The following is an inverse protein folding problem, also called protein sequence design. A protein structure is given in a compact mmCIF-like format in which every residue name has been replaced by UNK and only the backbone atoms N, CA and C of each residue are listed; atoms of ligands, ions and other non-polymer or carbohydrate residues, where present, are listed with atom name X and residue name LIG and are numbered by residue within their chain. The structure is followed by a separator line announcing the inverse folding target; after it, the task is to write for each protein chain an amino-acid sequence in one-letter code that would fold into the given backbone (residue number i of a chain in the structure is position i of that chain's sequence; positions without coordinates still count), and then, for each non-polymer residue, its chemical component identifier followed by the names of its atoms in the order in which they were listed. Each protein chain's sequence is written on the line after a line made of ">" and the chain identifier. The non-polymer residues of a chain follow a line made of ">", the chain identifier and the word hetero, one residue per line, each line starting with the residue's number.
data_IF_830304422282
#
_entry.id   IF_830304422282
#
_cell.length_a   1.000
_cell.length_b   1.000
_cell.length_c   1.000
_cell.angle_alpha   90.00
_cell.angle_beta   90.00
_cell.angle_gamma   90.00
#
_symmetry.space_group_name_H-M   'P 1'
#
loop_
_entity.id
_entity.type
_entity.pdbx_description
1 polymer ?
#
# COMPACT_ATOMS: atom_id res chain seq x y z
N UNK A 1 -21.03 -13.98 -9.31
CA UNK A 1 -20.22 -15.16 -9.78
C UNK A 1 -18.60 -15.11 -9.52
N UNK A 2 -18.10 -13.94 -10.13
CA UNK A 2 -16.88 -13.70 -10.41
C UNK A 2 -16.12 -13.51 -8.56
N UNK A 3 -16.81 -12.40 -8.14
CA UNK A 3 -16.61 -12.18 -6.79
C UNK A 3 -16.45 -13.70 -5.84
N UNK A 4 -17.46 -14.29 -5.73
CA UNK A 4 -17.36 -15.71 -5.33
C UNK A 4 -16.42 -16.60 -5.63
N UNK A 5 -15.86 -16.91 -7.01
CA UNK A 5 -14.92 -17.28 -7.54
C UNK A 5 -13.10 -16.81 -6.74
N UNK A 6 -13.67 -15.67 -6.96
CA UNK A 6 -12.22 -15.17 -6.89
C UNK A 6 -11.89 -14.96 -5.41
N UNK A 7 -12.59 -14.53 -4.28
CA UNK A 7 -12.57 -14.88 -2.68
C UNK A 7 -12.53 -16.31 -2.27
N UNK A 8 -12.85 -17.39 -3.01
CA UNK A 8 -12.73 -18.69 -2.68
C UNK A 8 -11.42 -19.04 -3.28
N UNK A 9 -11.00 -18.50 -4.45
CA UNK A 9 -9.37 -18.61 -4.74
C UNK A 9 -8.40 -18.26 -4.05
N UNK A 10 -8.84 -16.87 -3.60
CA UNK A 10 -7.56 -16.35 -2.48
C UNK A 10 -7.84 -16.58 -1.24
N UNK A 11 -9.21 -17.16 -0.54
CA UNK A 11 -9.04 -18.00 1.02
C UNK A 11 -8.22 -19.81 0.56
N UNK A 12 -7.72 -20.36 -0.59
CA UNK A 12 -7.27 -21.67 -0.82
C UNK A 12 -5.72 -20.76 -0.98
N UNK A 13 -5.30 -19.86 -1.69
CA UNK A 13 -4.03 -19.52 -2.43
C UNK A 13 -3.32 -18.78 -1.42
N UNK A 14 -4.00 -17.57 -0.08
CA UNK A 14 -3.01 -17.61 0.44
C UNK A 14 -2.65 -17.69 1.68
N UNK A 15 -2.84 -19.57 1.70
CA UNK A 15 -2.63 -19.64 2.55
C UNK A 15 -0.60 -19.74 2.34
N UNK A 16 -0.62 -20.32 0.95
CA UNK A 16 0.88 -20.26 0.51
C UNK A 16 2.04 -19.01 0.87
N UNK A 17 1.30 -18.14 0.41
CA UNK A 17 2.04 -16.90 0.92
C UNK A 17 2.91 -16.91 2.60
N UNK A 18 1.90 -17.48 3.51
CA UNK A 18 2.85 -17.52 4.82
C UNK A 18 3.94 -18.71 5.01
N UNK A 19 3.87 -19.69 4.02
CA UNK A 19 4.65 -21.06 4.09
C UNK A 19 6.24 -20.77 3.61
N UNK A 20 6.58 -20.61 4.70
CA UNK A 20 8.58 -20.63 4.11
C UNK A 20 8.93 -21.93 3.76
N UNK A 21 8.55 -23.16 4.05
CA UNK A 21 9.14 -24.79 3.65
C UNK A 21 8.17 -25.28 2.54
N UNK A 22 8.20 -25.05 1.28
CA UNK A 22 7.78 -25.01 0.00
C UNK A 22 8.58 -26.80 -0.68
N UNK A 23 7.48 -27.51 -0.68
CA UNK A 23 8.95 -28.96 -1.13
C UNK A 23 8.47 -28.74 -2.52
N UNK A 24 9.06 -29.83 -2.96
CA UNK A 24 9.48 -29.37 -4.76
C UNK A 24 8.49 -29.57 -5.83
N UNK A 25 7.64 -30.53 -4.95
CA UNK A 25 6.24 -30.78 -5.73
C UNK A 25 5.24 -29.81 -5.82
N UNK A 26 5.23 -29.42 -4.16
CA UNK A 26 4.46 -27.89 -4.01
C UNK A 26 4.55 -27.05 -4.80
N UNK A 27 5.78 -26.67 -4.85
CA UNK A 27 6.49 -25.50 -6.16
C UNK A 27 5.65 -25.81 -7.27
N UNK A 28 6.15 -27.28 -7.94
CA UNK A 28 5.40 -27.58 -9.14
C UNK A 28 3.81 -27.74 -9.72
N UNK A 29 3.31 -27.33 -8.14
CA UNK A 29 1.63 -27.33 -8.32
C UNK A 29 1.43 -26.27 -8.44
N UNK A 30 1.93 -25.40 -7.66
CA UNK A 30 1.70 -24.03 -7.58
C UNK A 30 2.47 -23.04 -8.89
N UNK A 31 3.16 -23.83 -9.54
CA UNK A 31 3.71 -23.14 -11.52
C UNK A 31 2.27 -23.65 -12.19
N UNK A 32 2.03 -25.23 -11.97
CA UNK A 32 1.52 -25.29 -12.70
C UNK A 32 -0.27 -24.05 -12.63
N UNK A 33 -0.92 -23.86 -11.58
CA UNK A 33 -1.96 -23.07 -10.82
C UNK A 33 -1.84 -21.73 -11.34
N UNK A 34 -0.48 -21.10 -11.74
CA UNK A 34 -0.45 -19.97 -11.74
C UNK A 34 -0.42 -19.43 -13.29
N UNK A 35 0.27 -20.60 -14.01
CA UNK A 35 0.80 -20.45 -15.11
C UNK A 35 -1.38 -20.65 -16.02
N UNK A 36 -1.76 -21.44 -15.56
CA UNK A 36 -3.39 -21.76 -15.54
C UNK A 36 -4.16 -20.52 -14.98
N UNK A 37 -3.70 -19.86 -14.29
CA UNK A 37 -4.84 -18.77 -14.05
C UNK A 37 -4.16 -17.42 -13.83
N UNK A 38 -3.48 -16.92 -14.44
CA UNK A 38 -2.99 -15.44 -14.84
C UNK A 38 -4.02 -15.27 -15.87
N UNK A 39 -3.71 -15.89 -17.37
CA UNK A 39 -4.79 -14.93 -17.64
C UNK A 39 -6.61 -15.09 -17.81
N UNK A 40 -6.86 -15.99 -16.85
CA UNK A 40 -8.46 -15.92 -16.26
C UNK A 40 -8.27 -14.27 -15.46
N UNK A 41 -7.69 -14.59 -14.42
CA UNK A 41 -7.23 -13.55 -13.45
C UNK A 41 -7.66 -12.42 -14.01
N UNK A 42 -6.49 -11.84 -14.95
CA UNK A 42 -6.27 -10.76 -15.96
C UNK A 42 -7.70 -10.49 -16.60
N UNK A 43 -8.23 -11.23 -17.24
CA UNK A 43 -9.48 -11.12 -17.72
C UNK A 43 -10.85 -10.57 -16.81
N UNK A 44 -10.61 -11.15 -15.44
CA UNK A 44 -11.56 -10.99 -14.82
C UNK A 44 -11.69 -9.72 -14.32
N UNK A 45 -9.78 -9.35 -13.62
CA UNK A 45 -9.88 -7.68 -13.50
C UNK A 45 -10.24 -6.68 -14.48
N UNK A 46 -9.62 -6.76 -15.96
CA UNK A 46 -10.22 -5.84 -16.76
C UNK A 46 -12.10 -6.17 -17.04
N UNK A 47 -12.37 -7.26 -16.32
CA UNK A 47 -13.87 -7.07 -16.92
C UNK A 47 -14.75 -6.21 -15.60
N UNK A 48 -13.96 -6.84 -14.31
CA UNK A 48 -14.59 -5.97 -13.33
C UNK A 48 -14.53 -4.91 -12.73
N UNK A 49 -12.89 -3.44 -13.39
CA UNK A 49 -13.19 -2.54 -13.53
C UNK A 49 -13.33 -2.22 -14.57
N UNK A 50 -14.21 -2.53 -15.60
CA UNK A 50 -15.01 -2.17 -16.98
C UNK A 50 -16.57 -1.68 -16.40
N UNK A 51 -17.22 -3.13 -15.32
CA UNK A 51 -18.40 -2.72 -14.73
C UNK A 51 -17.82 -1.77 -13.51
N UNK A 52 -16.91 -1.39 -13.08
CA UNK A 52 -16.68 -0.10 -12.60
C UNK A 52 -17.00 1.48 -12.88
N UNK A 53 -16.22 1.13 -14.04
CA UNK A 53 -16.51 2.26 -15.05
C UNK A 53 -17.27 2.48 -15.73
N UNK A 54 -18.57 1.79 -15.59
CA UNK A 54 -20.07 2.21 -16.02
C UNK A 54 -21.11 3.02 -14.82
N UNK A 55 -20.78 3.23 -13.32
CA UNK A 55 -20.80 3.73 -12.45
C UNK A 55 -22.65 3.33 -12.44
N UNK A 56 -23.04 1.73 -12.66
CA UNK A 56 -24.34 1.40 -11.96
C UNK A 56 -23.95 0.62 -10.72
N UNK A 57 -25.09 -0.31 -10.91
CA UNK A 57 -25.67 -0.96 -9.40
C UNK A 57 -24.59 -1.80 -8.74
N UNK A 58 -23.79 -2.60 -9.88
CA UNK A 58 -22.88 -3.43 -10.13
C UNK A 58 -21.41 -2.81 -9.30
N UNK A 59 -21.18 -1.75 -9.34
CA UNK A 59 -19.84 -0.74 -9.10
C UNK A 59 -19.25 -1.30 -7.73
N UNK A 60 -20.50 -1.56 -6.48
CA UNK A 60 -19.57 -2.20 -5.48
C UNK A 60 -19.47 -3.12 -5.51
N UNK A 61 -19.63 -4.41 -6.13
CA UNK A 61 -19.82 -5.65 -5.94
C UNK A 61 -18.53 -5.69 -7.20
N UNK A 62 -18.55 -5.22 -8.15
CA UNK A 62 -17.16 -4.78 -8.68
C UNK A 62 -15.92 -4.53 -8.21
N UNK A 63 -16.07 -3.68 -7.39
CA UNK A 63 -15.16 -3.20 -6.43
C UNK A 63 -14.34 -4.46 -5.69
N UNK A 64 -15.44 -4.88 -4.76
CA UNK A 64 -14.89 -6.28 -3.83
C UNK A 64 -14.72 -7.24 -4.60
N UNK A 65 -14.94 -7.30 -6.02
CA UNK A 65 -14.42 -8.54 -6.60
C UNK A 65 -12.82 -8.03 -7.20
N UNK A 66 -12.96 -6.65 -7.64
CA UNK A 66 -11.49 -6.64 -7.98
C UNK A 66 -10.71 -6.86 -6.72
N UNK A 67 -10.99 -6.10 -5.67
CA UNK A 67 -10.46 -6.51 -4.12
C UNK A 67 -9.69 -7.97 -4.08
N UNK A 68 -10.83 -9.28 -4.31
CA UNK A 68 -10.35 -10.27 -4.48
C UNK A 68 -9.33 -10.65 -5.05
N UNK A 69 -9.36 -10.01 -6.53
CA UNK A 69 -8.70 -10.43 -7.26
C UNK A 69 -7.02 -9.74 -7.12
N UNK A 70 -7.03 -8.48 -6.71
CA UNK A 70 -5.52 -8.50 -5.87
C UNK A 70 -4.88 -9.38 -5.46
N UNK A 71 -5.49 -9.30 -4.34
CA UNK A 71 -5.10 -10.47 -3.35
C UNK A 71 -4.66 -11.79 -3.97
N UNK A 72 -5.67 -11.92 -4.81
CA UNK A 72 -4.94 -13.79 -5.73
C UNK A 72 -4.07 -13.88 -6.46
N UNK A 73 -3.75 -12.43 -7.43
CA UNK A 73 -2.60 -12.00 -7.74
C UNK A 73 -1.45 -11.69 -6.82
N UNK A 74 -1.26 -11.33 -5.84
CA UNK A 74 -0.20 -11.06 -4.72
C UNK A 74 0.06 -12.72 -4.39
N UNK A 75 -0.72 -13.58 -4.46
CA UNK A 75 -1.33 -14.81 -3.93
C UNK A 75 0.16 -15.83 -4.79
N UNK A 76 0.10 -15.60 -5.93
CA UNK A 76 -0.18 -16.10 -7.41
C UNK A 76 1.62 -15.50 -7.45
N UNK A 77 2.18 -14.15 -6.82
CA UNK A 77 3.55 -13.96 -7.11
C UNK A 77 4.24 -13.61 -5.84
N UNK A 78 4.14 -15.19 -5.31
CA UNK A 78 4.35 -15.68 -3.68
C UNK A 78 5.88 -16.56 -4.04
N UNK A 79 5.50 -17.24 -5.10
CA UNK A 79 7.52 -17.90 -5.64
C UNK A 79 7.93 -17.32 -6.69
N UNK A 80 7.67 -16.74 -7.86
CA UNK A 80 8.17 -15.90 -8.69
C UNK A 80 6.98 -15.28 -9.91
N UNK A 81 7.13 -14.36 -10.63
CA UNK A 81 6.63 -13.90 -11.68
C UNK A 81 6.07 -14.66 -12.36
N UNK A 82 6.78 -15.66 -13.03
CA UNK A 82 6.55 -16.55 -14.24
C UNK A 82 6.58 -16.21 -15.35
N UNK A 83 6.46 -16.91 -16.66
CA UNK A 83 6.52 -15.81 -17.85
C UNK A 83 5.23 -15.22 -18.21
N UNK A 84 3.92 -16.04 -17.91
CA UNK A 84 2.59 -15.41 -18.56
C UNK A 84 2.63 -14.32 -17.51
N UNK A 85 2.68 -13.99 -16.17
CA UNK A 85 2.51 -12.52 -15.77
C UNK A 85 3.20 -11.80 -16.59
N UNK A 86 4.83 -11.87 -16.44
CA UNK A 86 5.71 -10.97 -17.49
C UNK A 86 5.41 -10.46 -18.90
N UNK A 87 4.71 -11.44 -19.58
CA UNK A 87 4.32 -11.68 -20.69
C UNK A 87 3.33 -10.37 -20.97
N UNK A 88 2.47 -10.32 -19.80
CA UNK A 88 1.29 -9.40 -19.69
C UNK A 88 1.22 -8.27 -18.41
N UNK A 89 2.31 -8.40 -18.12
CA UNK A 89 2.67 -7.04 -16.71
C UNK A 89 1.84 -5.56 -17.18
N UNK A 90 2.17 -5.11 -18.16
CA UNK A 90 1.53 -3.75 -18.61
C UNK A 90 -0.14 -4.16 -18.20
N UNK A 91 -0.87 -4.59 -18.48
CA UNK A 91 -2.01 -4.87 -18.79
C UNK A 91 -2.30 -4.78 -16.97
N UNK A 92 -1.75 -5.50 -16.34
CA UNK A 92 -1.80 -5.72 -14.88
C UNK A 92 -1.61 -4.07 -14.55
N UNK A 93 -0.65 -3.73 -14.50
CA UNK A 93 0.12 -2.59 -13.98
C UNK A 93 -1.02 -1.31 -14.41
N UNK A 94 -1.55 -1.35 -15.82
CA UNK A 94 -2.53 -0.58 -16.06
C UNK A 94 -4.01 -0.76 -14.98
N UNK A 95 -4.12 -1.85 -14.81
CA UNK A 95 -5.72 -1.92 -14.01
C UNK A 95 -5.45 -1.80 -12.67
N UNK A 96 -4.38 -1.77 -11.94
CA UNK A 96 -3.83 -1.47 -10.88
C UNK A 96 -3.58 -0.21 -10.37
N UNK A 97 -3.23 0.76 -11.30
CA UNK A 97 -2.59 1.96 -11.18
C UNK A 97 -4.42 3.24 -11.59
N UNK A 98 -5.17 2.35 -12.49
CA UNK A 98 -6.69 2.55 -12.20
C UNK A 98 -7.44 2.61 -11.42
N UNK A 99 -7.20 1.44 -10.69
CA UNK A 99 -7.89 0.87 -9.30
C UNK A 99 -7.47 2.09 -8.09
N UNK A 100 -6.36 2.87 -8.12
CA UNK A 100 -5.60 3.51 -7.29
C UNK A 100 -6.14 5.03 -7.78
N UNK A 101 -6.17 5.15 -9.03
CA UNK A 101 -6.67 6.72 -9.60
C UNK A 101 -8.18 6.38 -9.54
N UNK A 102 -8.92 5.53 -8.90
CA UNK A 102 -10.64 5.31 -9.31
C UNK A 102 -11.18 6.64 -8.27
N UNK A 103 -11.88 7.34 -8.71
CA UNK A 103 -12.48 8.17 -7.75
C UNK A 103 -14.12 8.30 -7.69
N UNK A 104 -14.80 7.68 -8.92
CA UNK A 104 -16.18 7.57 -9.12
C UNK A 104 -17.09 7.45 -7.65
N UNK A 105 -18.34 8.84 -7.75
CA UNK A 105 -19.27 8.08 -6.44
C UNK A 105 -19.82 7.38 -6.46
N UNK A 106 -19.66 6.33 -7.20
CA UNK A 106 -20.84 5.35 -7.54
C UNK A 106 -20.35 3.81 -7.29
N UNK A 107 -19.43 3.83 -6.29
CA UNK A 107 -18.86 3.26 -5.04
C UNK A 107 -18.61 3.62 -3.65
N UNK A 108 -19.12 2.68 -2.63
CA UNK A 108 -19.15 3.28 -1.72
C UNK A 108 -17.41 3.79 -0.78
N UNK A 109 -17.22 4.91 -0.21
CA UNK A 109 -15.85 4.94 0.37
C UNK A 109 -15.16 3.60 0.98
N UNK A 110 -15.72 3.12 1.61
CA UNK A 110 -15.07 1.66 2.31
C UNK A 110 -14.64 0.82 1.26
N UNK A 111 -15.42 0.58 0.46
CA UNK A 111 -15.49 -0.51 -0.51
C UNK A 111 -13.70 -0.12 -1.55
N UNK A 112 -13.69 0.99 -1.98
CA UNK A 112 -12.85 2.04 -2.71
C UNK A 112 -11.35 2.22 -1.89
N UNK A 113 -11.17 2.30 -0.47
CA UNK A 113 -10.45 2.24 0.46
C UNK A 113 -9.58 0.85 0.51
N UNK A 114 -10.55 -0.17 0.72
CA UNK A 114 -10.36 -2.11 0.81
C UNK A 114 -9.12 -1.51 -0.56
N UNK A 115 -9.97 -1.45 -1.82
CA UNK A 115 -9.62 -1.72 -2.90
C UNK A 115 -8.05 -0.95 -3.01
N UNK A 116 -8.27 0.19 -2.52
CA UNK A 116 -6.84 1.11 -2.95
C UNK A 116 -5.06 0.49 -1.61
N UNK A 117 -6.11 -0.13 -0.76
CA UNK A 117 -5.22 -0.64 0.09
C UNK A 117 -4.48 -1.64 -0.10
N UNK A 118 -5.03 -2.79 -1.09
CA UNK A 118 -4.89 -4.14 -1.34
C UNK A 118 -3.82 -3.59 -2.73
N UNK A 119 -4.21 -3.05 -3.28
CA UNK A 119 -3.21 -2.06 -4.34
C UNK A 119 -2.04 -1.93 -3.81
N UNK A 120 -1.90 -1.06 -2.85
CA UNK A 120 -1.29 0.06 -2.45
C UNK A 120 0.28 -2.18 -2.08
N UNK A 121 -0.43 -2.46 -1.33
CA UNK A 121 0.28 -3.65 -0.94
C UNK A 121 0.93 -4.90 -1.93
N UNK A 122 -0.19 -5.10 -2.78
CA UNK A 122 0.48 -5.75 -3.86
C UNK A 122 1.57 -5.11 -5.08
N UNK A 123 1.60 -3.46 -4.75
CA UNK A 123 2.51 -2.46 -5.70
C UNK A 123 3.93 -2.41 -4.47
N UNK A 124 3.69 -2.60 -3.19
CA UNK A 124 5.08 -2.93 -2.09
C UNK A 124 5.35 -4.12 -2.53
N UNK A 125 4.95 -5.07 -3.23
CA UNK A 125 5.20 -6.94 -2.78
C UNK A 125 6.34 -6.72 -3.79
N UNK A 126 5.73 -6.49 -5.69
CA UNK A 126 6.26 -6.04 -6.66
C UNK A 126 7.17 -5.56 -6.29
N UNK A 127 7.72 -4.17 -5.75
CA UNK A 127 8.90 -3.17 -5.73
C UNK A 127 9.79 -3.79 -4.71
N UNK A 128 9.42 -4.47 -3.58
CA UNK A 128 9.99 -5.14 -3.19
C UNK A 128 11.09 -6.67 -3.62
N UNK A 129 10.33 -7.24 -4.34
CA UNK A 129 10.56 -9.00 -4.59
C UNK A 129 10.79 -8.72 -6.30
N UNK A 130 10.08 -7.92 -7.02
CA UNK A 130 10.47 -8.23 -8.42
C UNK A 130 10.85 -6.65 -8.93
N UNK A 131 11.61 -5.89 -8.49
CA UNK A 131 11.82 -4.81 -8.82
C UNK A 131 12.64 -4.77 -10.06
N UNK A 132 13.01 -5.54 -11.17
CA UNK A 132 13.70 -5.83 -12.09
C UNK A 132 13.00 -5.50 -12.82
N UNK A 133 12.05 -5.75 -12.90
CA UNK A 133 10.69 -6.34 -13.90
C UNK A 133 10.08 -5.11 -13.69
N UNK A 134 9.73 -4.76 -12.49
CA UNK A 134 8.75 -3.59 -12.13
C UNK A 134 8.72 -2.34 -12.13
N UNK A 135 10.08 -1.72 -11.51
CA UNK A 135 10.71 -0.67 -11.55
C UNK A 135 10.26 0.46 -12.50
N UNK A 136 10.45 0.35 -13.91
CA UNK A 136 9.66 0.77 -14.67
C UNK A 136 8.52 1.47 -14.61
N UNK A 137 7.80 1.23 -14.01
CA UNK A 137 6.65 1.34 -13.78
C UNK A 137 6.07 1.85 -12.41
N UNK A 138 7.23 1.92 -11.71
CA UNK A 138 6.60 2.22 -9.94
C UNK A 138 6.79 3.73 -10.18
N UNK A 139 7.34 4.91 -10.27
CA UNK A 139 6.98 5.93 -10.37
C UNK A 139 5.74 7.05 -10.50
N UNK A 140 5.03 6.27 -11.35
CA UNK A 140 4.01 6.64 -11.31
C UNK A 140 2.22 6.08 -10.25
N UNK A 141 2.93 5.36 -9.68
CA UNK A 141 2.35 4.26 -8.47
C UNK A 141 2.83 5.48 -7.35
N UNK A 142 4.01 5.97 -7.18
CA UNK A 142 4.53 6.51 -5.84
C UNK A 142 3.81 7.37 -6.28
N UNK A 143 3.75 8.11 -6.76
CA UNK A 143 3.16 9.59 -7.31
C UNK A 143 1.61 9.58 -6.91
N UNK A 144 0.81 8.91 -6.88
CA UNK A 144 -0.44 8.49 -6.50
C UNK A 144 -0.41 8.33 -5.43
N UNK A 145 0.36 7.81 -4.68
CA UNK A 145 0.21 7.21 -3.33
C UNK A 145 0.83 8.53 -2.49
N UNK A 146 1.66 9.23 -3.10
CA UNK A 146 1.90 10.61 -2.56
C UNK A 146 1.58 11.55 -2.59
N UNK A 147 0.60 11.86 -3.42
CA UNK A 147 -0.46 13.06 -3.57
C UNK A 147 -1.52 12.45 -2.68
N UNK A 148 -2.05 11.29 -2.85
CA UNK A 148 -3.39 10.86 -1.64
C UNK A 148 -2.88 11.24 -0.25
N UNK A 149 -1.84 10.41 0.18
CA UNK A 149 -1.68 10.94 1.70
C UNK A 149 -0.89 12.12 2.00
N UNK A 150 -0.73 12.64 0.94
CA UNK A 150 -0.07 14.48 1.53
C UNK A 150 -1.31 15.09 1.26
N UNK A 151 -2.87 14.41 0.90
CA UNK A 151 -3.84 15.39 0.77
C UNK A 151 -4.46 15.52 2.03
N UNK A 152 -5.09 16.83 2.11
CA UNK A 152 -5.51 16.79 3.78
C UNK A 152 -6.73 15.96 4.16
N UNK A 153 -7.44 15.36 2.90
CA UNK A 153 -8.49 14.37 3.35
C UNK A 153 -7.58 13.21 4.30
N UNK A 154 -6.74 12.84 3.83
CA UNK A 154 -5.98 11.69 4.26
C UNK A 154 -5.94 11.89 6.17
N UNK A 155 -6.39 12.80 6.43
CA UNK A 155 -6.29 13.06 8.10
C UNK A 155 -7.67 12.65 8.55
N UNK A 156 -8.66 12.03 7.70
CA UNK A 156 -9.77 11.50 8.33
C UNK A 156 -9.82 9.74 8.94
N UNK A 157 -9.96 9.59 9.83
CA UNK A 157 -9.77 8.25 10.27
C UNK A 157 -10.09 6.74 9.92
N UNK A 158 -11.25 6.99 8.56
CA UNK A 158 -11.69 5.89 7.62
C UNK A 158 -10.49 5.93 6.70
N UNK A 159 -9.42 6.85 6.46
CA UNK A 159 -8.58 6.73 5.54
C UNK A 159 -7.20 5.98 6.63
N UNK A 160 -7.25 5.65 7.18
CA UNK A 160 -5.99 5.03 8.11
C UNK A 160 -5.37 4.10 7.31
N UNK A 161 -5.90 3.10 6.81
CA UNK A 161 -5.23 1.78 6.06
C UNK A 161 -4.62 2.39 4.70
N UNK A 162 -4.76 3.50 3.98
CA UNK A 162 -4.15 4.17 2.86
C UNK A 162 -3.22 4.79 3.12
N UNK A 163 -3.33 5.35 4.73
CA UNK A 163 -1.93 6.54 4.59
C UNK A 163 -0.98 5.69 5.46
N UNK A 164 -1.26 3.83 5.95
CA UNK A 164 -0.29 3.18 6.58
C UNK A 164 0.50 2.82 5.71
N UNK A 165 -0.64 2.17 4.68
CA UNK A 165 -0.10 1.38 3.59
C UNK A 165 1.00 2.41 2.30
N UNK A 166 0.15 3.76 1.95
CA UNK A 166 0.91 4.48 1.62
C UNK A 166 2.10 4.80 2.29
N UNK A 167 2.90 4.81 3.47
CA UNK A 167 3.57 5.54 4.04
C UNK A 167 4.86 4.01 3.67
N UNK A 168 4.20 2.78 4.01
CA UNK A 168 4.70 1.65 3.99
C UNK A 168 5.60 1.37 2.24
N UNK A 169 4.78 1.65 1.36
CA UNK A 169 5.19 1.96 -0.37
C UNK A 169 6.35 2.84 -0.03
N UNK A 170 6.25 4.20 -0.07
CA UNK A 170 7.22 5.21 -0.11
C UNK A 170 8.22 4.86 0.68
N UNK A 171 8.35 4.13 2.28
CA UNK A 171 9.03 3.43 2.65
C UNK A 171 10.23 2.33 1.56
N UNK A 172 9.51 1.78 1.67
CA UNK A 172 10.03 0.39 0.56
C UNK A 172 10.51 1.17 -0.48
N UNK A 173 10.01 1.94 -1.06
CA UNK A 173 10.47 2.70 -2.22
C UNK A 173 11.97 3.39 -2.01
N UNK A 174 11.97 3.97 -0.87
CA UNK A 174 13.09 4.79 -0.54
C UNK A 174 14.69 3.70 -0.02
N UNK A 175 13.94 2.77 0.37
CA UNK A 175 15.24 1.50 0.26
C UNK A 175 15.55 0.78 -0.62
N UNK A 176 14.82 0.80 -1.52
CA UNK A 176 14.66 0.12 -2.84
C UNK A 176 15.70 0.90 -4.34
N UNK A 177 15.27 0.57 -4.96
CA UNK A 177 15.52 1.05 -6.80
C UNK A 177 15.11 2.28 -6.89
N UNK A 178 14.29 2.78 -6.30
CA UNK A 178 13.22 3.65 -6.81
C UNK A 178 13.57 4.94 -5.94
N UNK A 179 14.58 4.68 -4.93
CA UNK A 179 15.18 5.82 -4.02
C UNK A 179 15.53 7.03 -4.55
N UNK A 180 15.49 6.96 -6.03
CA UNK A 180 16.36 8.25 -6.41
C UNK A 180 14.96 9.56 -6.83
N UNK A 181 14.03 9.12 -6.60
CA UNK A 181 12.57 9.77 -6.33
C UNK A 181 12.96 10.87 -5.12
N UNK A 182 13.45 10.24 -4.01
CA UNK A 182 13.57 11.04 -2.95
C UNK A 182 14.71 11.87 -2.57
N UNK A 183 15.67 11.75 -3.66
CA UNK A 183 16.89 12.83 -4.01
C UNK A 183 16.92 14.08 -4.39
N UNK A 184 15.92 15.02 -3.34
CA UNK A 184 15.46 16.36 -4.24
C UNK A 184 14.79 16.70 -2.81
N UNK A 185 15.22 17.97 -2.70
CA UNK A 185 15.53 18.40 -1.13
C UNK A 185 13.92 19.50 -1.17
N UNK A 186 13.45 19.54 -2.50
CA UNK A 186 12.11 20.27 -2.03
C UNK A 186 10.89 19.39 -1.94
N UNK A 187 10.80 18.12 -2.54
CA UNK A 187 10.19 17.08 -2.32
C UNK A 187 10.02 16.47 -0.88
N UNK A 188 11.07 16.47 -0.17
CA UNK A 188 11.53 15.81 0.85
C UNK A 188 10.90 16.77 1.57
N UNK A 189 10.86 17.86 1.75
CA UNK A 189 10.89 18.67 2.82
C UNK A 189 9.15 18.83 2.41
N UNK A 190 8.02 18.91 1.21
CA UNK A 190 6.99 18.56 1.17
C UNK A 190 6.72 17.25 1.83
N UNK A 191 7.43 15.97 1.60
CA UNK A 191 7.08 14.95 2.47
C UNK A 191 6.87 15.38 3.74
N UNK A 192 8.15 15.52 4.66
CA UNK A 192 8.24 15.86 5.85
C UNK A 192 7.18 16.92 6.16
N UNK A 193 6.83 17.84 5.25
CA UNK A 193 5.75 18.87 6.43
C UNK A 193 4.45 18.31 6.04
N UNK A 194 3.75 17.50 4.86
CA UNK A 194 1.77 17.17 4.70
C UNK A 194 2.47 15.65 5.30
N UNK A 195 3.07 14.58 4.76
CA UNK A 195 3.02 13.48 5.62
C UNK A 195 3.30 12.61 6.87
N UNK A 196 4.56 13.64 6.89
CA UNK A 196 5.28 12.86 8.01
C UNK A 196 4.95 13.52 9.49
N UNK A 197 5.00 14.66 9.03
CA UNK A 197 4.49 15.54 10.40
C UNK A 197 3.32 14.94 11.05
N UNK A 198 2.26 15.48 10.33
CA UNK A 198 1.18 14.59 10.62
C UNK A 198 0.80 13.90 11.44
N UNK A 199 1.55 12.75 10.69
CA UNK A 199 1.11 11.32 11.37
C UNK A 199 1.87 11.20 12.46
N UNK A 200 3.04 11.72 12.61
CA UNK A 200 3.81 11.50 13.51
C UNK A 200 3.31 12.14 15.04
N UNK A 201 2.31 13.09 14.93
CA UNK A 201 1.32 14.19 16.01
C UNK A 201 0.82 12.89 16.58
N UNK A 202 0.75 13.19 18.00
CA UNK A 202 -0.57 12.35 18.96
C UNK A 202 -1.81 12.78 18.38
N UNK A 203 -2.91 12.37 17.70
CA UNK A 203 -3.81 12.86 17.51
C UNK A 203 -5.12 13.23 18.79
N UNK A 204 -5.99 13.87 18.73
CA UNK A 204 -7.35 13.91 19.52
C UNK A 204 -7.57 12.74 20.26
N UNK A 205 -7.95 11.91 19.51
CA UNK A 205 -8.45 10.12 19.79
C UNK A 205 -7.60 9.55 20.51
N UNK A 206 -5.81 9.79 20.09
CA UNK A 206 -4.96 9.28 20.95
C UNK A 206 -5.25 9.77 22.72
N UNK A 207 -5.15 10.77 22.38
CA UNK A 207 -5.15 11.48 24.52
C UNK A 207 -6.63 10.97 24.99
N UNK A 208 -7.53 11.36 24.34
CA UNK A 208 -8.78 10.53 24.80
C UNK A 208 -8.28 9.07 25.27
N UNK A 209 -7.87 8.01 24.58
CA UNK A 209 -7.63 6.62 24.70
C UNK A 209 -7.17 7.04 25.98
N UNK A 210 -5.78 7.51 25.55
CA UNK A 210 -4.88 7.60 27.16
C UNK A 210 -5.63 8.23 28.38
N UNK A 211 -6.54 9.17 28.01
CA UNK A 211 -7.10 9.37 29.07
C UNK A 211 -8.66 8.92 29.75
N UNK A 212 -9.59 8.12 29.36
CA UNK A 212 -10.37 7.02 29.49
C UNK A 212 -9.99 5.55 29.51
N UNK A 213 -8.85 5.18 28.55
CA UNK A 213 -8.46 3.54 28.59
C UNK A 213 -6.71 3.62 28.43
N UNK A 214 -6.19 3.83 30.00
CA UNK A 214 -4.52 4.06 29.42
C UNK A 214 -3.85 2.61 28.90
N UNK A 215 -4.34 2.02 29.91
CA UNK A 215 -3.86 0.45 29.63
C UNK A 215 -4.17 0.09 27.77
N UNK A 216 -5.10 0.39 27.11
CA UNK A 216 -5.46 -0.18 26.00
C UNK A 216 -4.28 0.54 25.26
N UNK A 217 -4.03 2.45 25.31
CA UNK A 217 -3.29 3.38 25.01
C UNK A 217 -1.88 2.41 25.48
N UNK A 218 -1.06 1.97 26.36
CA UNK A 218 0.01 1.42 26.23
C UNK A 218 -0.13 0.29 25.64
N UNK A 219 -0.83 -0.82 25.63
CA UNK A 219 -0.59 -2.10 24.83
C UNK A 219 -0.40 -1.61 23.88
N UNK A 220 -1.66 -0.57 22.35
CA UNK A 220 -1.16 -0.36 21.29
C UNK A 220 0.27 0.38 21.08
N UNK A 221 0.38 1.08 22.39
CA UNK A 221 2.01 1.99 22.33
C UNK A 221 3.43 0.92 22.26
N UNK A 222 3.35 -0.06 23.50
CA UNK A 222 4.56 -0.72 23.84
C UNK A 222 4.26 -1.92 22.71
N UNK A 223 2.88 -2.75 22.90
CA UNK A 223 3.27 -4.35 22.31
C UNK A 223 3.47 -4.34 21.41
N UNK A 224 2.97 -3.22 20.21
CA UNK A 224 3.41 -3.39 18.66
C UNK A 224 3.17 -4.31 17.76
N UNK A 225 2.59 -5.37 18.49
CA UNK A 225 2.42 -6.48 17.60
C UNK A 225 1.60 -6.83 16.62
N UNK A 226 0.51 -6.20 16.44
CA UNK A 226 -0.99 -6.21 15.60
C UNK A 226 -1.00 -5.20 14.57
N UNK A 227 -1.11 -3.88 14.74
CA UNK A 227 -1.48 -2.94 13.95
C UNK A 227 -0.21 -2.16 13.67
N UNK A 228 -0.65 -1.70 12.18
CA UNK A 228 0.29 -0.92 11.51
C UNK A 228 0.31 0.78 11.93
N UNK A 229 0.24 1.33 12.85
CA UNK A 229 -0.48 2.64 12.99
C UNK A 229 0.12 3.53 12.42
N UNK A 230 -0.61 4.62 11.98
CA UNK A 230 0.16 5.97 11.31
C UNK A 230 1.45 6.51 12.03
N UNK A 231 1.31 6.20 13.07
CA UNK A 231 3.03 6.61 13.87
C UNK A 231 3.70 5.58 13.80
N UNK A 232 3.72 4.71 13.48
CA UNK A 232 4.78 3.77 13.39
C UNK A 232 5.53 3.64 11.92
N UNK A 233 3.96 3.96 10.96
CA UNK A 233 5.34 3.76 9.78
C UNK A 233 5.55 5.04 9.16
N UNK A 234 4.87 6.39 10.03
CA UNK A 234 5.85 7.77 9.78
C UNK A 234 7.12 7.32 10.37
N UNK A 235 7.41 6.86 11.85
CA UNK A 235 8.75 6.70 11.97
C UNK A 235 9.73 5.63 11.12
N UNK A 236 8.87 4.95 10.65
CA UNK A 236 9.39 3.79 9.77
C UNK A 236 10.27 4.84 8.28
N UNK A 237 9.29 5.11 7.85
CA UNK A 237 9.81 6.54 6.69
C UNK A 237 11.14 7.50 7.24
N UNK A 238 10.83 7.67 8.40
CA UNK A 238 11.81 8.96 8.94
C UNK A 238 13.07 8.14 8.97
N UNK A 239 12.74 6.92 9.22
CA UNK A 239 13.94 5.83 9.27
C UNK A 239 14.55 5.80 7.85
N UNK A 240 13.89 4.91 7.56
CA UNK A 240 14.66 5.10 6.11
C UNK A 240 15.17 5.98 5.05
N UNK A 241 14.38 7.40 5.07
CA UNK A 241 14.90 8.47 4.98
C UNK A 241 16.23 8.85 5.44
N UNK A 242 16.38 8.91 6.71
CA UNK A 242 17.51 9.49 7.29
C UNK A 242 18.73 8.03 7.36
N UNK A 243 18.37 7.14 6.77
CA UNK A 243 19.38 6.09 6.56
C UNK A 243 19.93 5.97 5.28
N UNK A 244 18.75 6.26 3.87
CA UNK A 244 19.36 6.55 2.24
C UNK A 244 19.97 7.78 2.13
N UNK A 245 19.39 8.91 2.94
CA UNK A 245 19.77 10.41 2.47
C UNK A 245 20.01 10.78 3.57
N UNK A 246 21.07 10.82 4.61
CA UNK A 246 21.47 11.36 6.02
C UNK A 246 21.58 12.62 5.81
N UNK A 247 22.73 13.35 4.31
CA UNK A 247 22.92 14.49 4.17
C UNK A 247 21.71 15.51 3.46
N UNK A 248 20.36 14.70 3.50
CA UNK A 248 19.36 15.91 2.83
C UNK A 248 18.63 15.90 4.12
N UNK A 249 18.12 14.80 4.30
CA UNK A 249 17.01 14.45 5.78
C UNK A 249 17.67 15.08 6.95
N UNK A 250 18.56 15.20 7.39
CA UNK A 250 19.19 15.24 8.39
C UNK A 250 18.81 16.68 8.81
N UNK A 251 19.30 17.56 7.96
CA UNK A 251 19.43 19.33 8.10
C UNK A 251 17.75 19.35 8.18
N UNK A 252 17.11 18.41 7.82
CA UNK A 252 15.26 19.03 7.12
C UNK A 252 15.07 18.69 8.64
N UNK A 253 15.05 17.33 9.30
CA UNK A 253 14.33 17.43 9.91
C UNK A 253 15.06 17.91 11.03
N UNK A 254 16.08 18.44 11.63
CA UNK A 254 16.57 19.17 12.34
C UNK A 254 16.00 20.81 12.49
N UNK A 255 16.09 21.25 11.43
CA UNK A 255 15.29 22.66 11.07
C UNK A 255 13.42 22.36 11.43
N UNK A 256 13.09 21.77 11.11
CA UNK A 256 11.76 21.44 11.70
C UNK A 256 11.51 20.93 12.93
N UNK A 257 12.45 20.68 13.71
CA UNK A 257 12.70 20.04 15.22
C UNK A 257 12.71 21.36 16.07
N UNK A 258 13.87 22.30 15.32
CA UNK A 258 14.17 23.67 15.92
C UNK A 258 12.79 24.69 15.86
N UNK A 259 12.27 24.22 14.54
CA UNK A 259 10.62 25.22 14.46
C UNK A 259 9.68 25.20 15.31
N UNK A 260 9.63 23.20 15.74
CA UNK A 260 8.97 23.26 16.42
C UNK A 260 9.11 23.42 18.01
N UNK A 261 10.28 23.18 18.56
CA UNK A 261 10.68 23.37 19.80
C UNK A 261 10.36 25.35 20.01
N UNK A 262 10.74 26.40 19.23
CA UNK A 262 10.72 27.57 19.39
C UNK A 262 8.78 28.00 19.44
N UNK A 263 8.09 27.54 18.56
CA UNK A 263 6.97 27.40 18.34
C UNK A 263 6.35 26.79 20.19
N UNK A 264 6.99 26.18 20.48
CA UNK A 264 6.25 25.29 22.00
C UNK A 264 6.70 26.34 23.31
N UNK A 265 8.14 26.77 22.86
CA UNK A 265 8.56 28.10 24.13
C UNK A 265 8.08 29.57 23.34
N UNK A 266 7.17 29.87 22.80
CA UNK A 266 6.68 31.21 22.82
C UNK A 266 5.04 30.95 23.20
#
# INVERSE_FOLDING_TARGET
>A
MHCAALSTAHGILGRYRSQTDLSEDFVNDLRIIYTAFTSPLLLSMELLLGEMDKGGVGCKTASQGLTSAVECLRDLTTLDLGDEFIWCMEKFVSVLLRCLQFTNPGVDGVSLIELKTVVMECVTHFLLQFSEDFEKYAGEFLRVVWDTIASPLSCESTMDDIVIQGMNLLSAACRGSMRDIFNNTEHLENLVAHVILPNLALQPDDIELYETEPFSYIQRDVEGSDFHTRRREAGELVRSLMVTFPDISGPIFSAQLQRLMSAAAA
#
